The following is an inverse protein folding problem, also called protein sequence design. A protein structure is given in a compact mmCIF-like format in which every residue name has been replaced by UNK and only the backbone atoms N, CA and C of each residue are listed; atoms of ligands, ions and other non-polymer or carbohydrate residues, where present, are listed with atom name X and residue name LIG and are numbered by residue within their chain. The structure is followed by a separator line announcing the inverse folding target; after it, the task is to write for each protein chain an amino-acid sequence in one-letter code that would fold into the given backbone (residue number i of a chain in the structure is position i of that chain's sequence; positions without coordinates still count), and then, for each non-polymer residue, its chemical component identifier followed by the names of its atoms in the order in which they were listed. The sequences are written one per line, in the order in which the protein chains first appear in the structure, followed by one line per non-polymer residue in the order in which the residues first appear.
data_IF_305435286747
#
_entry.id   IF_305435286747
#
_cell.length_a   1.000
_cell.length_b   1.000
_cell.length_c   1.000
_cell.angle_alpha   90.00
_cell.angle_beta   90.00
_cell.angle_gamma   90.00
#
_symmetry.space_group_name_H-M   'P 1'
#
loop_
_entity.id
_entity.type
_entity.pdbx_description
1 polymer ?
#
# COMPACT_ATOMS: atom_id res chain seq x y z
N UNK A 1 -10.51 16.10 -1.34
CA UNK A 1 -10.46 14.86 -0.89
C UNK A 1 -9.32 14.51 -0.55
N UNK A 2 -8.03 15.26 0.18
CA UNK A 2 -7.51 14.49 1.08
C UNK A 2 -7.86 14.49 2.54
N UNK A 3 -8.17 14.94 3.36
CA UNK A 3 -8.26 14.99 5.18
C UNK A 3 -9.08 13.76 5.51
N UNK A 4 -10.27 13.31 4.38
CA UNK A 4 -11.11 12.48 5.19
C UNK A 4 -10.14 10.81 4.37
N UNK A 5 -9.38 11.07 3.42
CA UNK A 5 -8.73 9.74 3.51
C UNK A 5 -7.58 9.36 4.43
N UNK A 6 -7.26 10.57 5.05
CA UNK A 6 -5.73 10.13 5.74
C UNK A 6 -6.72 9.79 7.51
N UNK A 7 -7.76 10.41 7.72
CA UNK A 7 -8.87 9.80 8.78
C UNK A 7 -9.32 8.08 8.67
N UNK A 8 -9.62 7.72 7.85
CA UNK A 8 -10.29 6.27 7.57
C UNK A 8 -8.82 5.36 7.37
N UNK A 9 -7.43 5.52 6.88
CA UNK A 9 -6.54 4.85 7.52
C UNK A 9 -6.09 4.77 8.79
N UNK A 10 -6.30 5.58 10.09
CA UNK A 10 -6.36 5.62 11.32
C UNK A 10 -7.36 5.08 11.73
N UNK A 11 -9.00 5.13 11.29
CA UNK A 11 -9.95 4.38 11.89
C UNK A 11 -10.01 3.22 11.46
N UNK A 12 -9.85 2.48 10.79
CA UNK A 12 -9.71 0.49 10.17
C UNK A 12 -10.57 0.72 9.51
N UNK A 13 -11.43 1.95 9.19
CA UNK A 13 -12.44 1.88 8.25
C UNK A 13 -12.07 2.25 6.55
N UNK A 14 -10.39 1.74 6.19
CA UNK A 14 -10.37 1.45 4.65
C UNK A 14 -11.14 -0.10 4.98
N UNK A 15 -12.47 -0.02 5.12
CA UNK A 15 -13.29 -1.50 4.83
C UNK A 15 -12.96 -2.24 3.83
N UNK A 16 -12.64 -3.52 4.05
CA UNK A 16 -12.12 -4.41 3.42
C UNK A 16 -13.09 -4.54 1.74
N UNK A 17 -13.87 -4.28 1.33
CA UNK A 17 -14.65 -3.66 0.22
C UNK A 17 -14.17 -2.33 -0.30
N UNK A 18 -13.47 -1.44 0.17
CA UNK A 18 -12.78 -0.91 -0.81
C UNK A 18 -11.09 -1.07 -1.00
N UNK A 19 -10.66 -2.17 -0.61
CA UNK A 19 -9.73 -3.00 -0.80
C UNK A 19 -9.96 -3.00 -2.30
N UNK A 20 -9.45 -2.58 -3.05
CA UNK A 20 -9.87 -3.28 -4.73
C UNK A 20 -8.58 -4.08 -4.39
N UNK A 21 -8.78 -5.37 -4.39
CA UNK A 21 -7.69 -6.11 -4.31
C UNK A 21 -6.84 -6.53 -5.89
N UNK A 22 -5.75 -6.78 -5.59
CA UNK A 22 -4.91 -7.50 -6.96
C UNK A 22 -5.60 -8.17 -8.02
N UNK A 23 -6.69 -8.52 -7.77
CA UNK A 23 -7.95 -8.96 -9.06
C UNK A 23 -8.66 -7.27 -9.61
N UNK A 24 -9.30 -6.97 -8.37
CA UNK A 24 -9.83 -5.96 -8.84
C UNK A 24 -9.16 -4.44 -9.79
N UNK A 25 -8.30 -3.89 -9.23
CA UNK A 25 -6.64 -3.54 -10.24
C UNK A 25 -6.77 -4.05 -11.50
N UNK A 26 -6.50 -5.65 -11.45
CA UNK A 26 -6.63 -5.98 -12.40
C UNK A 26 -7.71 -5.85 -14.11
N UNK A 27 -8.92 -6.11 -13.16
CA UNK A 27 -10.37 -5.85 -13.76
C UNK A 27 -10.76 -4.05 -14.68
N UNK A 28 -10.16 -3.63 -13.85
CA UNK A 28 -10.44 -1.83 -14.00
C UNK A 28 -9.07 -1.52 -15.02
N UNK A 29 -7.57 -2.39 -14.87
CA UNK A 29 -6.93 -1.86 -15.99
C UNK A 29 -7.74 -2.54 -17.23
N UNK A 30 -8.29 -4.21 -17.43
CA UNK A 30 -8.67 -4.24 -19.00
C UNK A 30 -10.04 -3.72 -19.23
N UNK A 31 -10.97 -3.05 -18.19
CA UNK A 31 -11.83 -1.89 -18.49
C UNK A 31 -11.11 -1.20 -18.94
N UNK A 32 -9.98 -0.12 -18.57
CA UNK A 32 -9.30 1.09 -19.04
C UNK A 32 -9.15 0.75 -20.41
N UNK A 33 -8.11 -0.37 -20.50
CA UNK A 33 -6.95 -1.01 -22.05
C UNK A 33 -8.83 -1.09 -23.12
N UNK A 34 -9.87 -1.65 -23.01
CA UNK A 34 -10.86 -1.91 -23.32
C UNK A 34 -11.32 0.03 -23.73
N UNK A 35 -11.71 1.08 -23.13
CA UNK A 35 -12.16 2.48 -23.26
C UNK A 35 -11.21 2.92 -24.09
N UNK A 36 -9.55 2.55 -24.75
CA UNK A 36 -8.65 2.90 -25.54
C UNK A 36 -7.82 3.48 -24.55
N UNK A 37 -6.86 3.79 -25.50
CA UNK A 37 -5.10 3.87 -24.81
C UNK A 37 -4.76 5.14 -23.59
N UNK A 38 -5.36 6.14 -24.39
CA UNK A 38 -5.55 7.30 -23.25
C UNK A 38 -5.94 7.26 -21.99
N UNK A 39 -7.43 6.57 -21.72
CA UNK A 39 -7.90 5.95 -21.02
C UNK A 39 -6.97 4.90 -19.91
N UNK A 40 -6.33 3.98 -20.47
CA UNK A 40 -5.19 3.18 -20.19
C UNK A 40 -4.39 3.84 -19.10
N UNK A 41 -3.69 4.81 -20.40
CA UNK A 41 -2.54 5.12 -19.25
C UNK A 41 -2.77 6.13 -18.13
N UNK A 42 -3.94 6.94 -18.27
CA UNK A 42 -4.39 7.91 -17.49
C UNK A 42 -4.88 7.28 -16.06
N UNK A 43 -5.30 5.80 -16.08
CA UNK A 43 -5.27 4.69 -14.89
C UNK A 43 -4.00 4.98 -14.66
N UNK A 44 -2.76 4.31 -15.70
CA UNK A 44 -1.57 3.32 -15.36
C UNK A 44 -1.17 5.21 -14.21
N UNK A 45 -0.87 5.92 -14.75
CA UNK A 45 -0.55 7.01 -14.11
C UNK A 45 -0.79 7.12 -12.76
N UNK A 46 -2.17 7.23 -12.65
CA UNK A 46 -2.75 7.17 -11.36
C UNK A 46 -2.64 6.05 -10.47
N UNK A 47 -2.79 4.86 -10.70
CA UNK A 47 -2.35 3.83 -9.78
C UNK A 47 -0.20 3.94 -9.31
N UNK A 48 0.40 4.18 -10.56
CA UNK A 48 1.91 4.61 -10.19
C UNK A 48 2.18 5.60 -9.20
N UNK A 49 1.16 6.87 -9.42
CA UNK A 49 1.18 7.75 -8.23
C UNK A 49 0.91 7.30 -6.85
N UNK A 50 -0.05 6.74 -7.18
CA UNK A 50 -0.87 6.14 -5.59
C UNK A 50 0.52 5.25 -4.73
N UNK A 51 0.90 4.05 -5.78
CA UNK A 51 1.84 3.29 -4.78
C UNK A 51 3.14 3.92 -4.97
N UNK A 52 3.71 5.34 -5.48
CA UNK A 52 4.58 6.35 -5.32
C UNK A 52 4.50 7.11 -3.98
N UNK A 53 3.23 7.58 -3.58
CA UNK A 53 2.61 7.78 -2.05
C UNK A 53 2.29 6.70 -1.14
N UNK A 54 2.11 5.72 -1.46
CA UNK A 54 2.18 4.49 -0.34
C UNK A 54 3.51 3.85 0.12
N UNK A 55 4.52 4.19 -1.23
CA UNK A 55 5.73 3.95 -0.97
C UNK A 55 6.53 4.72 0.14
N UNK A 56 6.47 5.83 -0.34
CA UNK A 56 6.71 6.77 0.93
C UNK A 56 6.50 7.30 2.09
N UNK A 57 5.24 6.28 2.37
CA UNK A 57 4.74 5.96 3.58
C UNK A 57 5.72 5.74 4.99
N UNK A 58 5.85 6.11 5.98
CA UNK A 58 6.79 5.88 6.72
C UNK A 58 6.37 4.27 7.68
N UNK A 59 7.02 3.16 6.97
CA UNK A 59 6.04 2.14 6.83
C UNK A 59 7.67 0.86 6.74
N UNK A 60 7.78 0.13 7.51
CA UNK A 60 8.96 -0.50 7.95
C UNK A 60 10.10 -1.26 6.60
N UNK A 61 8.47 -1.57 5.67
CA UNK A 61 8.92 -2.44 4.95
C UNK A 61 9.04 -2.12 3.23
N UNK A 62 8.51 -0.73 3.12
CA UNK A 62 8.40 0.10 2.05
C UNK A 62 9.41 1.30 2.18
N UNK A 63 10.01 1.79 1.02
CA UNK A 63 10.85 2.28 0.70
C UNK A 63 11.13 3.79 1.82
N UNK A 64 9.50 3.69 2.41
CA UNK A 64 10.07 5.69 3.22
C UNK A 64 10.17 4.99 4.43
N UNK A 65 10.19 4.14 4.69
CA UNK A 65 10.85 3.42 6.17
C UNK A 65 11.94 4.00 6.45
N UNK A 66 13.04 3.43 5.33
CA UNK A 66 14.33 3.82 5.39
C UNK A 66 14.56 5.50 4.90
N UNK A 67 13.79 5.94 4.15
CA UNK A 67 13.57 7.52 4.54
C UNK A 67 13.27 8.13 5.92
N UNK A 68 12.57 7.25 6.49
CA UNK A 68 12.06 7.69 7.91
C UNK A 68 13.34 7.63 8.78
N UNK A 69 14.23 6.56 8.53
CA UNK A 69 15.44 6.23 9.35
C UNK A 69 16.50 7.20 9.03
N UNK A 70 16.90 7.67 7.46
CA UNK A 70 17.57 8.82 7.50
C UNK A 70 17.24 10.11 8.00
N UNK A 71 15.78 10.66 8.25
CA UNK A 71 15.52 11.89 8.64
C UNK A 71 16.13 12.01 10.15
N UNK A 72 15.57 10.76 10.68
CA UNK A 72 16.04 10.09 12.35
C UNK A 72 17.21 10.63 12.70
N UNK A 73 18.38 9.54 11.98
CA UNK A 73 19.40 9.95 12.08
C UNK A 73 20.09 11.20 11.36
N UNK A 74 19.97 11.64 10.62
CA UNK A 74 19.95 13.32 10.34
C UNK A 74 19.60 14.23 11.60
N UNK A 75 18.64 14.15 12.12
CA UNK A 75 17.93 15.10 12.85
C UNK A 75 18.01 14.83 14.56
N UNK A 76 18.93 13.29 14.87
CA UNK A 76 18.69 13.16 16.23
C UNK A 76 20.26 12.88 16.57
N UNK A 77 21.39 12.59 15.47
CA UNK A 77 22.45 12.14 15.42
C UNK A 77 22.92 10.98 15.95
N UNK A 78 22.05 10.17 16.30
CA UNK A 78 21.93 8.14 16.91
C UNK A 78 21.27 7.71 15.73
N UNK A 79 22.17 6.02 15.61
CA UNK A 79 21.58 5.06 14.83
C UNK A 79 20.46 4.38 15.18
N UNK A 80 19.41 4.08 15.19
CA UNK A 80 18.45 3.67 15.46
C UNK A 80 19.29 2.19 15.72
N UNK A 81 18.83 1.33 16.94
CA UNK A 81 19.19 0.33 17.13
C UNK A 81 18.70 -0.80 16.31
N UNK A 82 19.94 -1.42 15.50
CA UNK A 82 19.27 -2.65 14.78
C UNK A 82 18.37 -3.48 15.35
N UNK A 83 18.34 -3.48 16.31
CA UNK A 83 17.16 -4.61 16.97
C UNK A 83 15.91 -4.57 16.72
N UNK A 84 15.94 -2.83 16.91
CA UNK A 84 14.63 -2.60 16.69
C UNK A 84 14.37 -2.39 15.17
N UNK A 85 15.23 -2.70 14.37
CA UNK A 85 14.86 -2.53 13.16
C UNK A 85 14.16 -4.04 12.68
N UNK A 86 14.76 -4.36 13.08
CA UNK A 86 15.10 -6.46 12.22
C UNK A 86 13.59 -7.01 13.42
N UNK A 87 12.96 -6.44 14.29
CA UNK A 87 11.85 -6.40 14.67
C UNK A 87 10.83 -5.78 13.91
N UNK A 88 10.92 -4.57 13.87
CA UNK A 88 10.20 -3.82 13.03
C UNK A 88 9.61 -4.05 11.84
N UNK A 89 10.63 -4.94 10.96
CA UNK A 89 10.65 -5.38 9.69
C UNK A 89 9.85 -6.59 9.46
N UNK A 90 10.43 -7.38 10.43
CA UNK A 90 9.87 -8.97 10.64
C UNK A 90 7.87 -8.68 10.77
N UNK A 91 7.89 -7.57 11.72
CA UNK A 91 6.56 -7.97 12.18
C UNK A 91 5.65 -7.12 11.09
N UNK A 92 6.33 -6.14 10.12
CA UNK A 92 5.71 -5.58 9.05
C UNK A 92 5.39 -6.47 7.87
N UNK A 93 6.88 -7.84 7.60
CA UNK A 93 6.36 -8.14 6.46
C UNK A 93 5.08 -9.55 7.25
N UNK A 94 4.97 -9.81 8.05
CA UNK A 94 4.12 -10.71 8.55
C UNK A 94 2.73 -10.23 8.51
N UNK A 95 2.34 -9.05 8.84
CA UNK A 95 1.51 -8.19 8.57
C UNK A 95 1.12 -8.00 7.22
N UNK A 96 1.73 -7.64 6.46
CA UNK A 96 1.97 -7.88 4.88
C UNK A 96 1.44 -9.11 4.70
N UNK A 97 2.02 -10.38 5.05
CA UNK A 97 1.53 -11.85 4.30
C UNK A 97 -0.16 -11.90 4.89
N UNK A 98 -0.35 -11.58 5.75
CA UNK A 98 -1.43 -11.81 6.45
C UNK A 98 -2.42 -10.79 5.87
N UNK A 99 -2.07 -9.69 5.02
CA UNK A 99 -3.33 -8.92 4.61
C UNK A 99 -3.32 -8.78 2.91
N UNK A 100 -1.99 -9.86 2.47
CA UNK A 100 -1.91 -10.51 1.02
C UNK A 100 -3.09 -11.88 1.25
N UNK A 101 -2.64 -12.56 2.06
CA UNK A 101 -3.69 -13.40 2.31
C UNK A 101 -4.90 -13.25 2.65
N UNK A 102 -5.52 -12.51 3.14
CA UNK A 102 -6.47 -12.25 3.57
C UNK A 102 -7.34 -11.49 1.75
N UNK A 103 -6.24 -10.60 1.49
CA UNK A 103 -7.28 -9.85 -0.36
C UNK A 103 -7.31 -10.91 -1.00
N UNK A 104 -6.20 -11.96 -1.35
CA UNK A 104 -6.51 -12.96 -2.18
C UNK A 104 -7.56 -13.92 -1.34
N UNK A 105 -8.27 -14.43 -0.43
CA UNK A 105 -9.10 -15.02 0.19
C UNK A 105 -10.49 -14.50 -0.32
N UNK A 106 -10.33 -13.04 -0.63
CA UNK A 106 -11.65 -12.03 -0.50
C UNK A 106 -11.68 -12.16 -2.35
N UNK A 107 -10.55 -11.80 -2.80
CA UNK A 107 -10.80 -11.88 -4.51
C UNK A 107 -11.47 -13.14 -5.04
N UNK A 108 -10.98 -14.47 -4.20
CA UNK A 108 -11.16 -15.27 -4.69
C UNK A 108 -12.93 -15.79 -4.33
N UNK A 109 -13.55 -15.21 -3.52
CA UNK A 109 -14.70 -15.66 -3.08
C UNK A 109 -15.49 -14.83 -3.89
N UNK A 110 -15.00 -13.53 -4.36
CA UNK A 110 -15.77 -12.80 -4.98
C UNK A 110 -16.12 -13.19 -6.71
N UNK A 111 -15.16 -14.19 -6.94
CA UNK A 111 -15.18 -14.92 -8.23
C UNK A 111 -16.32 -15.69 -7.76
N UNK A 112 -15.97 -16.81 -7.31
CA UNK A 112 -16.43 -17.68 -6.85
C UNK A 112 -18.39 -17.38 -6.34
N UNK A 113 -18.50 -16.99 -5.57
CA UNK A 113 -19.75 -16.41 -5.10
C UNK A 113 -20.99 -15.40 -5.98
#
# INVERSE_FOLDING_TARGET
MSLVAMGQMITGQVSLRNLNGPLAIADYAGKSAALGLLQFLSFLALISISLGVLNLLPLPVLDGGHLMYYLWEGMTGRPVPEKWWEVLQRAGVALLLVMMSVAFYNDVLHIFG
#
